data_IF_774114031045
#
_entry.id   IF_774114031045
#
_cell.length_a   1.000
_cell.length_b   1.000
_cell.length_c   1.000
_cell.angle_alpha   90.00
_cell.angle_beta   90.00
_cell.angle_gamma   90.00
#
_symmetry.space_group_name_H-M   'P 1'
#
loop_
_entity.id
_entity.type
_entity.pdbx_description
1 polymer ?
#
# COMPACT_ATOMS: atom_id res chain seq x y z
N UNK A 1 2.59 48.54 14.29
CA UNK A 1 3.43 47.83 13.21
C UNK A 1 3.62 46.25 13.40
N UNK A 2 2.32 45.42 12.69
CA UNK A 2 1.89 43.98 12.84
C UNK A 2 2.91 43.32 11.97
N UNK A 3 3.77 42.75 12.57
CA UNK A 3 4.74 41.46 11.80
C UNK A 3 3.78 40.74 11.19
N UNK A 4 3.03 40.35 9.71
CA UNK A 4 2.91 39.21 9.16
C UNK A 4 3.88 38.05 8.60
N UNK A 5 3.81 37.34 9.91
CA UNK A 5 4.27 36.18 9.62
C UNK A 5 3.73 35.21 8.87
N UNK A 6 3.17 35.02 8.36
CA UNK A 6 1.72 34.22 7.37
C UNK A 6 2.77 34.02 6.46
N UNK A 7 3.33 32.62 5.91
CA UNK A 7 4.15 32.07 4.83
C UNK A 7 4.98 32.17 4.86
N UNK A 8 6.45 31.91 5.66
CA UNK A 8 7.90 31.52 4.89
C UNK A 8 7.98 29.65 5.58
N UNK A 9 7.26 28.93 4.55
CA UNK A 9 7.43 27.52 5.12
C UNK A 9 8.59 27.09 4.13
N UNK A 10 9.95 26.74 5.08
CA UNK A 10 11.02 26.39 4.64
C UNK A 10 10.81 24.48 5.04
N UNK A 11 10.49 24.13 3.49
CA UNK A 11 10.55 22.84 2.97
C UNK A 11 11.05 22.12 2.50
N UNK A 12 11.59 21.17 2.80
CA UNK A 12 12.68 20.10 2.49
C UNK A 12 11.92 20.24 0.75
N UNK A 13 13.56 20.86 -0.44
CA UNK A 13 13.30 20.83 -1.72
C UNK A 13 12.31 19.39 -2.39
N UNK A 14 12.68 18.83 -1.75
CA UNK A 14 11.54 17.61 -2.34
C UNK A 14 10.34 17.31 -1.88
N UNK A 15 9.84 18.00 -0.95
CA UNK A 15 8.32 18.53 -0.75
C UNK A 15 7.96 19.33 -1.78
N UNK A 16 8.66 20.33 -2.44
CA UNK A 16 8.75 21.34 -3.27
C UNK A 16 8.66 21.06 -4.84
N UNK A 17 9.02 19.88 -5.02
CA UNK A 17 8.85 19.07 -6.35
C UNK A 17 7.59 19.41 -6.96
N UNK A 18 7.55 19.60 -7.62
CA UNK A 18 6.05 19.59 -8.76
C UNK A 18 6.29 18.12 -9.40
N UNK A 19 4.79 17.08 -9.44
CA UNK A 19 5.23 16.21 -9.52
C UNK A 19 5.37 16.20 -11.48
N UNK A 20 6.78 15.46 -11.56
CA UNK A 20 7.94 15.43 -12.76
C UNK A 20 6.62 15.19 -14.06
N UNK A 21 6.80 15.65 -15.51
CA UNK A 21 5.84 15.45 -16.05
C UNK A 21 5.69 13.86 -16.34
N UNK A 22 6.57 13.16 -16.95
CA UNK A 22 6.77 11.51 -16.70
C UNK A 22 5.43 11.05 -16.01
N UNK A 23 5.15 11.83 -15.09
CA UNK A 23 3.88 10.98 -13.97
C UNK A 23 2.93 12.26 -13.99
N UNK A 24 2.63 12.49 -14.83
CA UNK A 24 1.39 13.26 -14.93
C UNK A 24 0.27 12.27 -15.92
N UNK A 25 -0.73 12.40 -15.46
CA UNK A 25 -1.98 11.70 -16.10
C UNK A 25 -2.24 12.24 -17.59
N UNK A 26 -2.36 11.29 -18.16
CA UNK A 26 -2.05 11.92 -19.86
C UNK A 26 -3.65 11.84 -20.54
N UNK A 27 -4.95 11.39 -19.36
CA UNK A 27 -6.21 11.38 -19.41
C UNK A 27 -7.03 13.08 -18.99
N UNK A 28 -7.87 13.39 -19.45
CA UNK A 28 -8.24 14.71 -19.16
C UNK A 28 -8.85 14.48 -17.64
N UNK A 29 -9.26 13.46 -17.28
CA UNK A 29 -9.84 13.08 -15.68
C UNK A 29 -9.09 12.47 -14.86
N UNK A 30 -8.98 11.97 -13.97
CA UNK A 30 -7.93 11.06 -13.08
C UNK A 30 -9.02 10.02 -12.81
N UNK A 31 -8.39 8.82 -12.96
CA UNK A 31 -9.33 7.32 -12.83
C UNK A 31 -10.10 7.41 -11.37
N UNK A 32 -11.26 6.61 -11.61
CA UNK A 32 -12.06 6.90 -10.22
C UNK A 32 -11.22 5.98 -9.29
N UNK A 33 -11.01 5.01 -9.35
CA UNK A 33 -10.06 4.10 -8.77
C UNK A 33 -8.50 3.17 -9.46
N UNK A 34 -8.25 2.00 -9.07
CA UNK A 34 -6.97 1.55 -9.45
C UNK A 34 -7.39 0.21 -10.21
N UNK A 35 -8.02 0.69 -11.61
CA UNK A 35 -8.23 -0.58 -12.69
C UNK A 35 -7.35 -0.86 -13.48
N UNK A 36 -7.70 -2.37 -13.77
CA UNK A 36 -6.27 -2.91 -14.62
C UNK A 36 -6.08 -2.34 -16.01
N UNK A 37 -5.28 -1.79 -16.25
CA UNK A 37 -5.24 -0.94 -17.46
C UNK A 37 -4.53 -2.36 -18.40
N UNK A 38 -5.44 -2.37 -19.91
CA UNK A 38 -5.34 -3.18 -21.03
C UNK A 38 -5.01 -2.26 -21.95
N UNK A 39 -4.59 -2.45 -22.95
CA UNK A 39 -4.68 -2.59 -24.24
C UNK A 39 -6.29 -2.31 -24.75
N UNK A 40 -6.97 -1.20 -25.56
CA UNK A 40 -7.72 -1.51 -26.35
C UNK A 40 -8.08 -2.78 -27.74
N UNK A 41 -9.06 -3.17 -26.99
CA UNK A 41 -9.55 -4.67 -27.93
C UNK A 41 -9.36 -5.02 -29.47
N UNK A 42 -9.27 -3.83 -30.44
CA UNK A 42 -9.30 -3.88 -32.42
C UNK A 42 -7.59 -3.35 -32.21
N UNK A 43 -6.70 -3.32 -31.05
CA UNK A 43 -4.97 -3.14 -30.85
C UNK A 43 -4.57 -4.00 -31.76
N UNK A 44 -5.01 -5.54 -32.20
CA UNK A 44 -4.47 -6.10 -33.13
C UNK A 44 -4.89 -5.66 -34.90
N UNK A 45 -6.31 -4.87 -35.10
CA UNK A 45 -6.77 -4.51 -36.21
C UNK A 45 -5.74 -3.26 -36.70
N UNK A 46 -5.10 -2.40 -35.80
CA UNK A 46 -4.64 -1.23 -35.58
C UNK A 46 -3.80 -0.83 -36.81
N UNK A 47 -3.04 -0.01 -37.57
CA UNK A 47 -2.21 0.53 -38.18
C UNK A 47 -0.92 0.35 -37.53
N UNK A 48 0.32 0.46 -38.37
CA UNK A 48 1.52 0.54 -37.73
C UNK A 48 1.63 1.75 -36.75
N UNK A 49 1.10 2.78 -37.35
CA UNK A 49 0.74 4.56 -37.13
C UNK A 49 0.20 4.36 -35.57
N UNK A 50 -0.60 3.61 -35.55
CA UNK A 50 -1.61 4.08 -34.36
C UNK A 50 -1.42 2.97 -33.57
N UNK A 51 -1.05 1.84 -33.95
CA UNK A 51 -0.63 0.93 -32.64
C UNK A 51 0.64 1.77 -31.79
N UNK A 52 1.46 2.48 -32.72
CA UNK A 52 2.90 3.01 -31.78
C UNK A 52 2.11 4.25 -31.01
N UNK A 53 1.26 5.33 -31.43
CA UNK A 53 0.31 5.78 -30.50
C UNK A 53 -0.30 5.46 -29.28
N UNK A 54 -1.12 4.35 -29.55
CA UNK A 54 -1.59 3.50 -29.01
C UNK A 54 -0.83 3.23 -27.46
N UNK A 55 0.03 2.43 -28.11
CA UNK A 55 1.62 2.22 -27.00
C UNK A 55 2.02 3.22 -26.23
N UNK A 56 2.42 3.99 -26.82
CA UNK A 56 2.74 5.31 -25.99
C UNK A 56 1.73 5.81 -25.09
N UNK A 57 0.32 6.07 -25.55
CA UNK A 57 -0.74 6.32 -24.68
C UNK A 57 -0.67 5.30 -23.80
N UNK A 58 -0.47 3.95 -23.35
CA UNK A 58 -0.37 2.86 -22.26
C UNK A 58 0.42 3.15 -21.57
N UNK A 59 1.51 2.88 -22.25
CA UNK A 59 3.00 3.49 -21.15
C UNK A 59 2.67 4.69 -20.23
N UNK A 60 1.48 5.91 -21.07
CA UNK A 60 1.82 6.96 -19.98
C UNK A 60 1.29 6.81 -18.91
N UNK A 61 0.01 6.06 -19.47
CA UNK A 61 -1.22 5.38 -18.44
C UNK A 61 -0.59 5.15 -17.19
N UNK A 62 0.39 3.74 -17.69
CA UNK A 62 1.02 2.61 -16.93
C UNK A 62 2.07 3.67 -15.88
N UNK A 63 2.81 4.21 -16.53
CA UNK A 63 3.29 5.32 -15.41
C UNK A 63 2.90 6.16 -14.52
N UNK A 64 1.73 7.10 -14.96
CA UNK A 64 1.01 7.48 -14.49
C UNK A 64 0.25 6.51 -12.76
N UNK A 65 -0.21 5.89 -13.62
CA UNK A 65 -0.88 4.40 -12.54
C UNK A 65 0.16 3.72 -11.57
N UNK A 66 1.10 3.71 -12.07
CA UNK A 66 2.40 3.56 -10.95
C UNK A 66 2.77 4.27 -10.19
N UNK A 67 3.49 5.37 -10.64
CA UNK A 67 3.26 6.87 -9.71
C UNK A 67 2.33 6.78 -8.53
N UNK A 68 0.86 7.06 -8.51
CA UNK A 68 -0.11 7.02 -8.10
C UNK A 68 -0.16 5.44 -6.71
N UNK A 69 0.21 4.16 -7.40
CA UNK A 69 0.17 3.16 -6.51
C UNK A 69 1.18 3.28 -5.89
N UNK A 70 2.34 3.46 -6.14
CA UNK A 70 3.22 3.31 -5.19
C UNK A 70 3.67 4.62 -4.36
N UNK A 71 3.09 6.11 -4.23
CA UNK A 71 2.61 6.58 -3.36
C UNK A 71 1.79 6.62 -2.45
N UNK A 72 0.40 5.81 -2.78
CA UNK A 72 -0.31 5.54 -2.13
C UNK A 72 0.32 4.88 -0.68
N UNK A 73 1.18 3.41 -1.33
CA UNK A 73 1.92 2.23 -0.78
C UNK A 73 2.96 2.70 -0.26
N UNK A 74 3.71 4.14 -0.70
CA UNK A 74 4.39 4.80 0.92
C UNK A 74 4.14 5.33 1.64
N UNK A 75 2.64 5.98 1.49
CA UNK A 75 2.26 6.70 2.36
C UNK A 75 1.76 5.71 3.60
N UNK A 76 1.21 4.47 2.98
CA UNK A 76 0.61 3.16 4.39
C UNK A 76 2.07 3.01 5.46
N UNK A 77 3.20 3.40 4.69
CA UNK A 77 4.41 2.73 6.16
C UNK A 77 4.30 3.74 7.23
N UNK A 78 3.26 4.90 7.34
CA UNK A 78 3.24 5.25 8.66
C UNK A 78 1.93 4.74 9.60
N UNK A 79 1.22 3.49 8.45
CA UNK A 79 0.05 3.62 9.22
C UNK A 79 0.74 1.38 9.51
N UNK A 80 2.12 1.17 9.18
CA UNK A 80 2.69 0.24 9.64
C UNK A 80 2.54 -0.86 8.75
N UNK A 81 2.17 -0.62 7.65
CA UNK A 81 1.93 -1.44 6.33
C UNK A 81 3.39 -1.03 5.21
N UNK A 82 3.93 -1.64 5.77
CA UNK A 82 5.07 -1.66 4.69
C UNK A 82 4.82 -3.20 3.56
N UNK A 83 4.49 -3.96 3.75
CA UNK A 83 4.36 -4.98 2.92
C UNK A 83 3.58 -4.66 1.61
N UNK A 84 2.69 -3.82 1.24
CA UNK A 84 1.79 -3.21 0.22
C UNK A 84 3.45 -2.59 -0.58
N UNK A 85 4.22 -2.18 -0.16
CA UNK A 85 5.53 -1.36 -1.06
C UNK A 85 6.03 -2.19 -1.65
N UNK A 86 6.88 -3.43 -0.53
CA UNK A 86 7.42 -4.29 -0.62
C UNK A 86 6.90 -5.39 -2.34
N UNK A 87 5.59 -5.29 -1.84
CA UNK A 87 5.02 -6.40 -3.20
C UNK A 87 5.03 -5.51 -4.65
N UNK A 88 4.30 -3.58 -4.07
CA UNK A 88 4.67 -3.69 -5.72
C UNK A 88 6.16 -3.38 -6.34
N UNK A 89 7.33 -2.75 -5.29
CA UNK A 89 8.45 -3.11 -5.94
C UNK A 89 8.71 -4.57 -6.23
N UNK A 90 8.73 -5.56 -5.90
CA UNK A 90 8.71 -6.84 -6.72
C UNK A 90 8.20 -6.95 -7.68
N UNK A 91 7.11 -6.83 -8.16
CA UNK A 91 6.42 -6.75 -9.15
C UNK A 91 6.68 -6.04 -10.28
N UNK A 92 7.07 -4.43 -9.88
CA UNK A 92 7.96 -3.56 -10.97
C UNK A 92 9.21 -4.29 -11.08
N UNK A 93 10.20 -4.54 -10.53
CA UNK A 93 11.29 -5.47 -10.66
C UNK A 93 11.29 -5.92 -11.68
N UNK A 94 10.02 -7.51 -11.39
CA UNK A 94 9.80 -8.81 -11.88
C UNK A 94 9.27 -8.25 -13.54
N UNK A 95 8.82 -7.27 -13.83
CA UNK A 95 8.09 -6.72 -14.85
C UNK A 95 8.84 -5.58 -15.45
N UNK A 96 10.02 -5.02 -15.18
CA UNK A 96 10.35 -4.12 -15.26
C UNK A 96 10.74 -3.98 -17.08
N UNK A 97 11.12 -4.93 -17.99
CA UNK A 97 10.97 -5.13 -19.20
C UNK A 97 10.50 -4.56 -20.05
N UNK A 98 8.89 -5.13 -19.86
CA UNK A 98 7.77 -4.57 -19.95
C UNK A 98 7.37 -3.11 -20.12
N UNK A 99 7.80 -2.39 -19.13
CA UNK A 99 8.06 -1.18 -18.67
C UNK A 99 8.91 -0.25 -19.47
N UNK A 100 10.06 -0.75 -20.11
CA UNK A 100 10.74 -0.09 -20.42
C UNK A 100 11.30 -0.17 -21.97
N UNK A 101 9.86 -1.40 -22.95
CA UNK A 101 10.38 -1.83 -23.56
C UNK A 101 9.96 -0.02 -24.65
N UNK A 102 11.00 -0.30 -25.23
CA UNK A 102 10.68 1.31 -26.32
C UNK A 102 11.98 2.20 -26.18
N UNK A 103 12.88 2.03 -24.72
CA UNK A 103 14.05 3.10 -25.56
C UNK A 103 15.31 2.21 -25.76
N UNK A 104 16.30 2.80 -26.92
CA UNK A 104 17.14 2.66 -27.20
C UNK A 104 18.27 2.41 -26.31
N UNK A 105 18.19 3.15 -25.05
CA UNK A 105 19.11 2.42 -23.98
C UNK A 105 18.90 1.47 -23.36
N UNK A 106 19.70 0.27 -22.97
CA UNK A 106 19.57 -1.07 -21.87
C UNK A 106 19.42 -0.32 -20.29
N UNK A 107 18.13 0.13 -20.09
CA UNK A 107 18.31 0.68 -18.82
C UNK A 107 17.63 -0.65 -17.89
N UNK A 108 18.86 -0.87 -16.85
CA UNK A 108 18.51 -1.60 -16.14
C UNK A 108 17.52 -1.29 -14.77
N UNK A 109 16.56 -1.99 -13.78
CA UNK A 109 15.97 -1.81 -12.83
C UNK A 109 16.94 -1.32 -11.85
N UNK A 110 16.88 -0.24 -11.36
CA UNK A 110 17.91 0.41 -10.21
C UNK A 110 17.22 -0.51 -8.94
N UNK A 111 16.09 -1.33 -8.30
CA UNK A 111 15.67 -2.13 -7.64
C UNK A 111 16.18 -3.80 -8.13
N UNK A 112 16.43 -4.43 -7.13
CA UNK A 112 16.46 -6.30 -7.34
C UNK A 112 16.54 -7.02 -5.85
N UNK A 113 16.36 -7.89 -6.23
CA UNK A 113 15.60 -8.85 -5.14
C UNK A 113 16.31 -10.35 -5.14
N UNK A 114 16.94 -10.80 -4.52
CA UNK A 114 17.12 -12.20 -4.56
C UNK A 114 15.56 -12.82 -4.58
N UNK A 115 15.97 -13.84 -4.87
CA UNK A 115 14.49 -15.04 -5.45
C UNK A 115 14.40 -15.08 -4.49
N UNK A 116 15.48 -16.16 -3.83
CA UNK A 116 15.14 -16.68 -2.12
C UNK A 116 14.34 -15.51 -1.54
N UNK A 117 14.29 -14.07 -1.45
CA UNK A 117 14.00 -13.08 -0.74
C UNK A 117 12.67 -13.19 -1.18
N UNK A 118 12.36 -13.02 -2.56
CA UNK A 118 10.88 -12.59 -3.09
C UNK A 118 10.33 -13.98 -2.91
N UNK A 119 10.44 -14.99 -2.68
CA UNK A 119 9.68 -16.35 -2.39
C UNK A 119 9.67 -15.88 -0.85
N UNK A 120 10.32 -16.33 -0.04
CA UNK A 120 9.64 -15.90 1.63
C UNK A 120 8.98 -14.79 1.71
N UNK A 121 9.08 -13.49 0.74
CA UNK A 121 8.23 -12.28 0.88
C UNK A 121 6.44 -12.76 0.63
N UNK A 122 6.98 -14.11 -0.91
CA UNK A 122 5.30 -14.00 -1.20
C UNK A 122 3.98 -15.04 0.03
N UNK A 123 5.18 -16.07 0.96
CA UNK A 123 4.84 -16.66 1.69
C UNK A 123 4.51 -15.83 3.02
N UNK A 124 5.18 -14.89 3.34
CA UNK A 124 5.18 -13.61 4.36
C UNK A 124 3.74 -12.97 4.02
N UNK A 125 3.39 -12.45 3.03
CA UNK A 125 2.36 -11.39 2.11
C UNK A 125 0.78 -12.54 2.05
N UNK A 126 0.68 -13.40 2.21
CA UNK A 126 0.00 -14.22 1.78
C UNK A 126 -0.87 -14.52 3.55
N UNK A 127 0.27 -14.72 4.47
CA UNK A 127 -0.23 -14.66 5.71
C UNK A 127 -0.75 -13.67 6.27
N UNK A 128 0.14 -12.09 6.20
CA UNK A 128 -0.13 -10.76 6.29
C UNK A 128 -1.27 -10.52 5.36
N UNK A 129 -1.97 -10.94 4.31
CA UNK A 129 -3.14 -10.31 3.92
C UNK A 129 -4.62 -11.15 4.73
N UNK A 130 -4.47 -12.90 4.67
CA UNK A 130 -4.93 -13.27 5.73
C UNK A 130 -5.19 -12.93 6.81
N UNK A 131 -4.02 -12.21 7.94
CA UNK A 131 -4.34 -11.85 9.05
C UNK A 131 -4.76 -10.37 8.84
N UNK A 132 -4.81 -9.53 8.01
CA UNK A 132 -5.37 -8.49 7.43
C UNK A 132 -7.03 -8.33 7.69
N UNK A 133 -7.20 -9.81 7.21
CA UNK A 133 -8.88 -10.30 6.98
C UNK A 133 -9.02 -9.81 7.89
N UNK A 134 -8.75 -11.06 8.87
CA UNK A 134 -8.92 -11.13 10.67
C UNK A 134 -9.05 -9.83 11.60
N UNK A 135 -8.24 -9.66 10.99
CA UNK A 135 -8.03 -7.87 12.00
C UNK A 135 -9.37 -7.11 11.89
N UNK A 136 -9.72 -7.09 10.57
CA UNK A 136 -10.70 -6.05 9.95
C UNK A 136 -11.99 -7.10 10.68
N UNK A 137 -12.39 -8.17 10.48
CA UNK A 137 -13.41 -9.05 10.91
C UNK A 137 -13.21 -8.47 12.87
N UNK A 138 -12.13 -8.79 13.59
CA UNK A 138 -12.75 -8.19 14.36
C UNK A 138 -12.38 -6.90 14.76
N UNK A 139 -12.23 -5.72 14.17
CA UNK A 139 -12.99 -4.67 13.96
C UNK A 139 -14.48 -4.20 14.17
N UNK A 140 -14.77 -5.08 12.94
CA UNK A 140 -16.77 -4.98 12.88
C UNK A 140 -17.05 -5.26 14.11
N UNK A 141 -16.89 -6.50 14.77
CA UNK A 141 -17.37 -6.92 16.08
C UNK A 141 -17.07 -6.17 17.30
N UNK A 142 -15.77 -5.20 17.42
CA UNK A 142 -15.60 -4.36 18.33
C UNK A 142 -15.97 -2.99 18.21
N UNK A 143 -17.56 -2.88 17.28
CA UNK A 143 -18.19 -2.03 17.76
C UNK A 143 -17.81 -0.76 16.21
N UNK A 144 -17.37 -1.81 15.36
CA UNK A 144 -16.29 -0.64 14.32
C UNK A 144 -15.37 -0.24 14.52
N UNK A 145 -14.37 -0.01 15.02
CA UNK A 145 -13.59 0.29 15.92
C UNK A 145 -12.30 0.96 14.77
N UNK A 146 -12.32 2.16 14.49
CA UNK A 146 -11.72 2.47 13.71
C UNK A 146 -9.63 2.63 13.62
N UNK A 147 -9.36 2.88 12.82
CA UNK A 147 -7.72 2.94 12.87
C UNK A 147 -6.90 3.04 13.57
N UNK A 148 -7.77 4.30 14.13
CA UNK A 148 -7.21 4.75 15.71
C UNK A 148 -7.63 4.37 16.57
N UNK A 149 -8.44 3.34 16.66
CA UNK A 149 -9.15 2.63 18.08
C UNK A 149 -9.30 3.34 19.36
N UNK A 150 -10.15 4.45 18.51
CA UNK A 150 -11.27 5.36 19.29
C UNK A 150 -12.77 4.56 19.50
N UNK A 151 -13.21 4.70 20.43
CA UNK A 151 -14.64 3.73 20.60
C UNK A 151 -15.35 5.15 21.52
N UNK A 152 -16.62 5.03 21.44
CA UNK A 152 -18.04 5.99 22.19
C UNK A 152 -17.80 5.04 23.85
N UNK A 153 -17.36 6.67 24.72
CA UNK A 153 -17.69 6.26 25.78
C UNK A 153 -18.18 5.17 26.32
N UNK A 154 -20.15 5.25 25.90
CA UNK A 154 -20.94 4.49 26.04
C UNK A 154 -21.08 3.00 25.63
N UNK A 155 -19.88 2.72 24.60
CA UNK A 155 -19.23 1.22 24.32
C UNK A 155 -18.03 0.74 24.54
N UNK A 156 -17.16 2.03 25.18
CA UNK A 156 -16.22 1.37 25.97
C UNK A 156 -15.86 -0.24 26.45
N UNK A 157 -16.60 0.03 27.78
CA UNK A 157 -16.50 -1.40 28.68
C UNK A 157 -16.78 -2.34 27.71
N UNK A 158 -18.09 -2.39 26.99
CA UNK A 158 -18.27 -3.37 26.19
C UNK A 158 -17.11 -4.17 24.89
N UNK A 159 -16.44 -3.43 24.39
CA UNK A 159 -15.69 -3.18 23.23
C UNK A 159 -13.87 -3.47 24.36
N UNK A 160 -13.94 -3.05 25.50
CA UNK A 160 -12.86 -3.66 26.28
C UNK A 160 -12.92 -5.12 26.65
N UNK A 161 -14.17 -5.45 27.04
CA UNK A 161 -14.85 -6.54 27.79
C UNK A 161 -14.66 -7.96 26.58
N UNK A 162 -14.89 -7.92 25.27
CA UNK A 162 -15.07 -8.32 24.13
C UNK A 162 -13.67 -8.46 23.33
N UNK A 163 -12.70 -7.45 23.67
CA UNK A 163 -11.17 -7.97 23.26
C UNK A 163 -10.55 -8.49 23.82
N UNK A 164 -10.37 -8.28 25.14
CA UNK A 164 -10.17 -9.77 26.16
C UNK A 164 -10.86 -10.67 25.71
N UNK A 165 -12.14 -10.96 25.43
CA UNK A 165 -12.78 -12.97 25.18
C UNK A 165 -11.87 -12.91 23.61
N UNK A 166 -11.81 -11.95 23.36
CA UNK A 166 -11.08 -12.61 21.92
C UNK A 166 -9.65 -12.89 21.74
N UNK A 167 -9.18 -11.83 22.80
CA UNK A 167 -7.84 -12.11 23.09
C UNK A 167 -7.29 -13.79 23.57
N UNK A 168 -8.55 -14.11 24.31
CA UNK A 168 -8.31 -15.22 25.63
C UNK A 168 -8.81 -16.42 24.79
N UNK A 169 -9.54 -16.35 23.55
CA UNK A 169 -10.21 -17.40 22.61
C UNK A 169 -8.98 -17.82 21.77
N UNK A 170 -8.42 -16.67 21.29
CA UNK A 170 -7.29 -16.88 20.20
C UNK A 170 -6.10 -17.77 20.97
N UNK A 171 -5.70 -17.12 21.96
CA UNK A 171 -4.45 -17.88 23.14
C UNK A 171 -5.15 -19.26 22.98
N UNK A 172 -6.14 -19.72 23.54
CA UNK A 172 -6.75 -21.06 24.19
C UNK A 172 -6.39 -21.80 22.52
N UNK A 173 -6.60 -21.56 21.35
CA UNK A 173 -6.57 -22.14 19.54
C UNK A 173 -4.78 -22.49 19.19
N UNK A 174 -4.15 -21.63 20.37
CA UNK A 174 -2.16 -21.68 19.92
C UNK A 174 -2.22 -22.92 20.09
N UNK A 175 -1.63 -23.48 18.81
CA UNK A 175 -1.04 -24.90 18.73
C UNK A 175 0.14 -25.11 19.26
N UNK A 176 1.06 -24.38 19.60
CA UNK A 176 2.35 -24.18 19.91
C UNK A 176 3.13 -23.07 20.77
N UNK A 177 3.97 -23.05 21.52
CA UNK A 177 4.51 -22.50 22.90
C UNK A 177 4.82 -20.57 21.57
N UNK A 178 5.37 -20.99 20.03
CA UNK A 178 5.82 -19.69 19.86
C UNK A 178 4.38 -19.07 18.94
N UNK A 179 3.22 -19.95 18.85
CA UNK A 179 1.89 -19.46 18.36
C UNK A 179 1.46 -18.37 20.02
N UNK A 180 1.42 -19.23 21.15
CA UNK A 180 1.34 -18.76 21.86
C UNK A 180 1.71 -16.97 22.51
N UNK A 181 3.05 -16.97 22.13
CA UNK A 181 4.03 -16.04 22.26
C UNK A 181 3.90 -14.86 21.35
N UNK A 182 3.51 -15.24 19.97
CA UNK A 182 3.24 -14.71 19.43
C UNK A 182 1.99 -13.38 19.29
N UNK A 183 0.39 -14.36 19.67
CA UNK A 183 -0.32 -13.77 19.82
C UNK A 183 -0.84 -12.92 21.02
N UNK A 184 0.19 -13.21 22.26
CA UNK A 184 0.35 -12.43 23.50
C UNK A 184 1.21 -11.03 23.76
N UNK A 185 2.37 -11.39 22.94
CA UNK A 185 2.96 -9.80 22.27
C UNK A 185 2.82 -9.02 21.37
N UNK A 186 1.91 -9.74 20.09
CA UNK A 186 1.54 -8.69 19.26
C UNK A 186 -0.02 -9.05 19.29
N UNK A 187 -0.61 -8.93 20.13
CA UNK A 187 -2.83 -8.73 19.89
C UNK A 187 -2.61 -7.46 19.06
N UNK A 188 -2.91 -7.54 18.12
CA UNK A 188 -3.62 -6.07 17.57
C UNK A 188 -4.22 -4.91 18.76
N UNK A 189 -4.68 -5.27 18.93
CA UNK A 189 -5.76 -4.41 20.56
C UNK A 189 -5.22 -4.62 21.64
N UNK A 190 -3.43 -4.49 21.73
CA UNK A 190 -3.15 -4.06 23.02
C UNK A 190 -3.70 -2.80 23.92
N UNK A 191 -3.54 -2.87 24.89
CA UNK A 191 -3.74 -1.96 26.21
C UNK A 191 -2.01 -1.29 26.09
N UNK A 192 -1.72 0.04 25.62
CA UNK A 192 -0.58 0.57 25.95
C UNK A 192 -0.52 1.55 27.05
N UNK A 193 0.00 1.43 28.49
CA UNK A 193 0.15 2.53 29.11
C UNK A 193 0.72 3.92 28.23
N UNK A 194 -0.08 5.03 28.65
CA UNK A 194 0.62 5.74 27.87
C UNK A 194 1.14 6.19 28.98
N UNK A 195 2.75 6.30 29.02
CA UNK A 195 3.71 7.14 29.89
C UNK A 195 4.12 8.33 29.78
N UNK A 196 3.24 9.05 30.98
CA UNK A 196 2.93 9.96 31.50
C UNK A 196 4.49 10.84 32.01
#
# INVERSE_FOLDING_TARGET
>A
MHFDWQHSSIVPLLLTARNPPLFENPDPKPPKGIEKLSLPEDYASLSPEEKSHTNELHRRRMLFYLYVVFNDRAGRQWSGNIVTLKEALLRLATHWDQLVDGNQEQIQCAVHFDPKEAEEFFVLEDNWFKASILVEHWRSILDDLGQDGWVKHESYEDVVEKNHQLKKQWLAEAEDGDDFISVDRFWPFQDHEELD
#
